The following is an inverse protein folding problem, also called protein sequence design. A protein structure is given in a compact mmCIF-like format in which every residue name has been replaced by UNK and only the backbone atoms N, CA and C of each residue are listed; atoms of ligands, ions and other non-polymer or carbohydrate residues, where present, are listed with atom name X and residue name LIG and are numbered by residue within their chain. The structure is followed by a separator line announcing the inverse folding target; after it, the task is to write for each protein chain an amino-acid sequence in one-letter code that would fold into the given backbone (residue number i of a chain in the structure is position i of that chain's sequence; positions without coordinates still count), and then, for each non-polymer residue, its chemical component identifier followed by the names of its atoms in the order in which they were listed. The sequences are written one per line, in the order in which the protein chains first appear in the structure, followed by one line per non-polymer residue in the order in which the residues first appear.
data_IF_082143287087
#
_entry.id   IF_082143287087
#
_cell.length_a   1.000
_cell.length_b   1.000
_cell.length_c   1.000
_cell.angle_alpha   90.00
_cell.angle_beta   90.00
_cell.angle_gamma   90.00
#
_symmetry.space_group_name_H-M   'P 1'
#
loop_
_entity.id
_entity.type
_entity.pdbx_description
1 polymer ?
#
# COMPACT_ATOMS: atom_id res chain seq x y z
N UNK A 1 -38.47 22.47 -2.93
CA UNK A 1 -37.69 22.31 -2.59
C UNK A 1 -36.91 20.58 -2.56
N UNK A 2 -35.44 20.17 -3.29
CA UNK A 2 -35.13 19.00 -3.48
C UNK A 2 -35.51 18.05 -2.63
N UNK A 3 -36.04 16.50 -2.79
CA UNK A 3 -36.27 15.32 -2.67
C UNK A 3 -36.58 14.49 -3.33
N UNK A 4 -34.70 14.03 -4.07
CA UNK A 4 -34.84 13.10 -4.80
C UNK A 4 -33.20 12.87 -4.89
N UNK A 5 -33.32 11.63 -3.92
CA UNK A 5 -33.16 10.37 -4.41
C UNK A 5 -31.91 9.51 -3.90
N UNK A 6 -31.16 9.26 -2.81
CA UNK A 6 -30.38 8.22 -2.20
C UNK A 6 -30.71 6.98 -2.29
N UNK A 7 -30.85 6.17 -3.48
CA UNK A 7 -31.20 4.91 -4.01
C UNK A 7 -30.19 4.24 -3.08
N UNK A 8 -29.63 3.92 -1.88
CA UNK A 8 -28.66 3.06 -1.56
C UNK A 8 -28.76 1.78 -2.31
N UNK A 9 -27.46 0.89 -3.27
CA UNK A 9 -27.85 -0.27 -3.42
C UNK A 9 -28.45 -1.30 -2.71
N UNK A 10 -28.51 -0.87 -1.15
CA UNK A 10 -28.74 -1.94 -0.57
C UNK A 10 -30.30 -2.03 -0.60
N UNK A 11 -31.54 -1.01 -0.88
CA UNK A 11 -33.01 -0.91 -0.79
C UNK A 11 -33.15 -1.96 -1.74
N UNK A 12 -32.46 -2.23 -2.96
CA UNK A 12 -32.72 -2.63 -4.24
C UNK A 12 -32.57 -4.34 -4.17
N UNK A 13 -31.46 -4.51 -3.17
CA UNK A 13 -31.43 -5.69 -2.63
C UNK A 13 -32.32 -6.50 -1.87
N UNK A 14 -32.49 -5.29 -0.84
CA UNK A 14 -34.20 -5.78 -0.21
C UNK A 14 -35.19 -6.07 -0.60
N UNK A 15 -35.65 -5.47 -1.87
CA UNK A 15 -36.68 -5.54 -2.60
C UNK A 15 -36.54 -6.83 -3.25
N UNK A 16 -35.38 -6.84 -4.17
CA UNK A 16 -35.27 -8.54 -4.73
C UNK A 16 -35.36 -10.04 -3.50
N UNK A 17 -34.83 -9.80 -2.62
CA UNK A 17 -34.88 -10.66 -1.37
C UNK A 17 -36.84 -10.85 -0.79
N UNK A 18 -37.38 -9.72 -0.99
CA UNK A 18 -38.98 -10.27 -0.10
C UNK A 18 -39.53 -10.77 -1.95
N UNK A 19 -38.95 -10.13 -2.97
CA UNK A 19 -39.52 -11.19 -4.30
C UNK A 19 -39.69 -12.63 -4.31
N UNK A 20 -38.28 -12.71 -3.92
CA UNK A 20 -37.59 -14.09 -4.03
C UNK A 20 -38.18 -15.30 -2.60
N UNK A 21 -38.69 -14.49 -1.57
CA UNK A 21 -39.65 -14.83 -0.67
C UNK A 21 -40.31 -15.13 -0.99
N UNK A 22 -40.89 -14.45 -1.69
CA UNK A 22 -42.58 -14.52 -1.74
C UNK A 22 -43.19 -15.65 -2.65
N UNK A 23 -41.75 -15.49 -4.12
CA UNK A 23 -41.84 -16.50 -5.21
C UNK A 23 -41.93 -17.83 -3.94
N UNK A 24 -41.18 -18.12 -3.32
CA UNK A 24 -41.07 -19.68 -2.91
C UNK A 24 -42.18 -19.98 -2.14
N UNK A 25 -42.56 -18.64 -1.15
CA UNK A 25 -43.65 -19.05 -0.64
C UNK A 25 -45.03 -19.31 -1.07
N UNK A 26 -45.05 -19.10 -2.71
CA UNK A 26 -46.07 -19.34 -3.33
C UNK A 26 -45.91 -20.22 -4.33
N UNK A 27 -45.04 -20.90 -4.43
CA UNK A 27 -44.49 -22.39 -4.85
C UNK A 27 -44.90 -23.28 -4.08
N UNK A 28 -44.24 -23.27 -2.75
CA UNK A 28 -44.74 -23.77 -1.71
C UNK A 28 -46.28 -24.28 -1.48
N UNK A 29 -46.92 -23.29 -1.25
CA UNK A 29 -48.58 -23.09 -1.41
C UNK A 29 -48.99 -24.19 -2.73
N UNK A 30 -48.55 -23.87 -3.74
CA UNK A 30 -49.06 -24.45 -5.03
C UNK A 30 -48.93 -25.97 -5.13
N UNK A 31 -47.62 -26.49 -4.32
CA UNK A 31 -47.31 -27.57 -4.43
C UNK A 31 -48.23 -28.57 -3.15
N UNK A 32 -48.30 -28.16 -1.93
CA UNK A 32 -49.09 -28.17 -0.93
C UNK A 32 -50.82 -28.16 -1.38
N UNK A 33 -51.29 -27.53 -2.35
CA UNK A 33 -52.51 -27.23 -3.42
C UNK A 33 -52.49 -28.52 -3.85
N UNK A 34 -51.79 -28.45 -4.98
CA UNK A 34 -51.36 -29.81 -5.78
C UNK A 34 -51.82 -31.43 -5.09
N UNK A 35 -50.85 -31.40 -4.39
CA UNK A 35 -50.98 -32.33 -2.98
C UNK A 35 -52.29 -32.68 -2.65
N UNK A 36 -53.10 -31.74 -2.22
CA UNK A 36 -54.55 -31.78 -1.66
C UNK A 36 -55.32 -32.21 -2.37
N UNK A 37 -55.07 -32.05 -3.70
CA UNK A 37 -56.09 -32.27 -4.09
C UNK A 37 -56.01 -33.35 -5.58
N UNK A 38 -54.90 -33.74 -5.71
CA UNK A 38 -54.64 -35.48 -5.91
C UNK A 38 -54.32 -36.36 -5.13
N UNK A 39 -54.21 -36.12 -3.81
CA UNK A 39 -54.06 -36.90 -2.96
C UNK A 39 -55.71 -38.27 -2.60
N UNK A 40 -56.84 -37.47 -3.15
CA UNK A 40 -58.12 -38.29 -3.29
C UNK A 40 -58.10 -39.78 -4.15
N UNK A 41 -56.61 -40.23 -5.13
CA UNK A 41 -56.77 -41.45 -5.76
C UNK A 41 -55.61 -41.62 -5.49
N UNK A 42 -54.45 -41.55 -4.75
CA UNK A 42 -53.05 -41.98 -5.26
C UNK A 42 -52.39 -42.91 -4.02
N UNK A 43 -52.49 -44.25 -4.40
CA UNK A 43 -52.32 -45.30 -3.64
C UNK A 43 -50.75 -44.79 -2.87
N UNK A 44 -50.95 -45.42 -1.84
CA UNK A 44 -49.54 -45.29 -0.66
C UNK A 44 -48.54 -45.85 -1.41
N UNK A 45 -48.68 -46.94 -2.30
CA UNK A 45 -47.17 -47.24 -2.61
C UNK A 45 -46.14 -46.46 -3.68
N UNK A 46 -46.83 -45.25 -4.05
CA UNK A 46 -46.29 -44.39 -4.87
C UNK A 46 -45.21 -43.94 -4.38
N UNK A 47 -45.17 -43.60 -3.33
CA UNK A 47 -44.52 -42.78 -2.36
C UNK A 47 -42.96 -43.35 -2.55
N UNK A 48 -42.69 -44.80 -2.55
CA UNK A 48 -41.46 -45.62 -2.01
C UNK A 48 -40.63 -45.61 -2.62
N UNK A 49 -40.14 -45.28 -3.81
CA UNK A 49 -39.14 -45.67 -4.72
C UNK A 49 -38.98 -44.29 -6.13
N UNK A 50 -39.32 -43.59 -6.32
CA UNK A 50 -39.27 -42.42 -6.79
C UNK A 50 -39.54 -40.92 -6.47
N UNK A 51 -38.92 -41.15 -4.79
CA UNK A 51 -38.27 -39.81 -4.19
C UNK A 51 -36.92 -39.35 -4.98
N UNK A 52 -36.70 -39.40 -6.13
CA UNK A 52 -36.12 -38.33 -7.34
C UNK A 52 -34.66 -37.88 -6.57
N UNK A 53 -33.80 -38.13 -7.85
CA UNK A 53 -32.38 -37.61 -7.84
C UNK A 53 -32.13 -36.29 -7.54
N UNK A 54 -33.19 -35.70 -7.62
CA UNK A 54 -32.97 -34.29 -7.74
C UNK A 54 -32.75 -33.28 -6.22
N UNK A 55 -32.97 -33.51 -5.08
CA UNK A 55 -33.14 -33.49 -4.06
C UNK A 55 -32.05 -33.44 -3.62
N UNK A 56 -31.14 -35.02 -3.55
CA UNK A 56 -29.72 -35.05 -3.34
C UNK A 56 -28.24 -34.00 -4.42
N UNK A 57 -29.32 -34.16 -5.40
CA UNK A 57 -28.43 -32.88 -7.01
C UNK A 57 -28.78 -31.14 -6.12
N UNK A 58 -29.57 -31.14 -5.25
CA UNK A 58 -29.69 -30.07 -4.60
C UNK A 58 -29.58 -30.09 -3.12
N UNK A 59 -29.21 -30.77 -2.64
CA UNK A 59 -28.55 -30.85 -1.08
C UNK A 59 -27.13 -30.51 -1.54
N UNK A 60 -26.47 -31.31 -3.05
CA UNK A 60 -25.16 -30.90 -3.05
C UNK A 60 -24.64 -29.61 -3.85
N UNK A 61 -26.04 -29.45 -4.51
CA UNK A 61 -25.40 -27.14 -4.97
C UNK A 61 -25.53 -26.44 -3.17
N UNK A 62 -26.25 -26.92 -2.66
CA UNK A 62 -26.51 -26.00 -1.26
C UNK A 62 -24.96 -26.54 -0.44
N UNK A 63 -24.73 -27.96 -0.13
CA UNK A 63 -23.00 -27.72 0.69
C UNK A 63 -22.06 -27.10 -0.60
N UNK A 64 -21.97 -26.97 -1.72
CA UNK A 64 -21.43 -26.55 -2.47
C UNK A 64 -20.97 -24.74 -2.39
N UNK A 65 -22.30 -24.36 -2.11
CA UNK A 65 -22.56 -22.76 -2.26
C UNK A 65 -22.09 -22.60 -0.45
N UNK A 66 -22.13 -23.36 0.24
CA UNK A 66 -21.13 -23.13 1.69
C UNK A 66 -20.24 -23.12 1.68
N UNK A 67 -19.68 -23.94 0.85
CA UNK A 67 -17.98 -24.17 0.59
C UNK A 67 -17.31 -22.94 0.09
N UNK A 68 -18.26 -22.94 -0.80
CA UNK A 68 -17.69 -21.47 -1.78
C UNK A 68 -17.90 -20.27 -1.21
N UNK A 69 -18.67 -19.88 -0.06
CA UNK A 69 -18.90 -18.40 1.11
C UNK A 69 -17.49 -18.57 1.73
N UNK A 70 -17.54 -19.80 2.39
CA UNK A 70 -16.07 -19.87 3.42
C UNK A 70 -14.93 -19.88 2.42
N UNK A 71 -15.11 -20.48 1.46
CA UNK A 71 -13.30 -20.19 0.46
C UNK A 71 -13.12 -18.60 0.06
N UNK A 72 -14.82 -17.89 -0.09
CA UNK A 72 -14.44 -16.58 -0.58
C UNK A 72 -14.18 -15.74 1.04
N UNK A 73 -14.52 -15.92 1.94
CA UNK A 73 -14.62 -15.33 3.50
C UNK A 73 -13.15 -15.61 3.44
N UNK A 74 -12.43 -16.74 3.35
CA UNK A 74 -10.79 -16.87 3.49
C UNK A 74 -10.26 -16.17 2.51
N UNK A 75 -10.38 -16.46 1.28
CA UNK A 75 -9.46 -14.88 0.56
C UNK A 75 -9.78 -13.80 0.85
N UNK A 76 -11.20 -13.06 0.96
CA UNK A 76 -11.41 -11.90 1.67
C UNK A 76 -10.52 -11.33 2.95
N UNK A 77 -9.92 -12.31 3.77
CA UNK A 77 -9.24 -12.72 4.59
C UNK A 77 -7.75 -12.56 4.12
N UNK A 78 -7.62 -13.35 3.50
CA UNK A 78 -6.11 -13.67 3.02
C UNK A 78 -5.37 -12.03 2.42
N UNK A 79 -6.86 -11.38 1.18
CA UNK A 79 -6.43 -10.11 0.71
C UNK A 79 -6.48 -9.01 1.47
N UNK A 80 -7.32 -9.38 2.73
CA UNK A 80 -7.28 -8.24 3.92
C UNK A 80 -6.17 -8.07 4.68
N UNK A 81 -4.95 -8.85 5.05
CA UNK A 81 -3.99 -9.11 5.57
C UNK A 81 -2.93 -9.02 4.87
N UNK A 82 -2.81 -9.05 3.53
CA UNK A 82 -2.20 -8.81 2.46
C UNK A 82 -1.59 -7.38 2.90
N UNK A 83 -2.86 -6.50 2.43
CA UNK A 83 -2.98 -4.92 1.98
C UNK A 83 -2.36 -4.64 3.55
N UNK A 84 -2.79 -4.99 4.70
CA UNK A 84 -2.07 -4.22 6.00
C UNK A 84 -1.07 -4.43 6.19
N UNK A 85 -0.12 -5.71 5.41
CA UNK A 85 1.46 -5.97 5.74
C UNK A 85 1.52 -4.87 4.76
N UNK A 86 1.63 -4.58 3.54
CA UNK A 86 2.14 -3.83 2.48
C UNK A 86 2.01 -2.25 2.94
N UNK A 87 0.59 -1.77 3.44
CA UNK A 87 0.35 -0.64 4.44
C UNK A 87 1.82 -0.55 5.84
N UNK A 88 1.94 -1.64 6.38
CA UNK A 88 3.08 -1.66 7.38
C UNK A 88 3.95 -1.33 6.68
N UNK A 89 4.88 -2.09 5.78
CA UNK A 89 5.81 -2.14 5.01
C UNK A 89 5.89 -0.31 4.28
N UNK A 90 5.01 -0.32 3.80
CA UNK A 90 4.98 1.33 3.36
C UNK A 90 5.15 2.42 4.27
N UNK A 91 4.26 1.99 5.42
CA UNK A 91 4.79 2.97 6.87
C UNK A 91 5.99 3.07 7.21
N UNK A 92 6.56 1.97 7.36
CA UNK A 92 8.31 1.32 7.90
C UNK A 92 9.07 1.85 6.51
N UNK A 93 8.91 2.38 5.49
CA UNK A 93 10.07 2.58 4.86
C UNK A 93 10.13 4.05 4.71
N UNK A 94 8.63 4.55 4.75
CA UNK A 94 8.56 6.22 5.35
C UNK A 94 9.20 6.75 6.10
N UNK A 95 9.15 5.84 7.45
CA UNK A 95 9.84 6.22 8.21
C UNK A 95 11.63 6.40 8.65
N UNK A 96 11.70 5.08 7.41
CA UNK A 96 13.35 4.76 7.41
C UNK A 96 13.99 5.87 6.48
N UNK A 97 13.42 6.30 5.32
CA UNK A 97 13.37 7.09 4.53
C UNK A 97 13.77 8.46 4.98
N UNK A 98 12.49 8.88 6.37
CA UNK A 98 12.71 10.50 6.49
C UNK A 98 13.77 10.53 7.53
N UNK A 99 14.22 9.32 8.60
CA UNK A 99 15.49 9.38 9.29
C UNK A 99 16.68 9.38 8.55
N UNK A 100 17.10 8.86 7.35
CA UNK A 100 18.20 8.37 6.74
C UNK A 100 18.48 9.95 6.05
N UNK A 101 17.17 10.93 5.64
CA UNK A 101 17.18 12.61 4.85
C UNK A 101 17.64 13.14 5.93
N UNK A 102 16.72 13.00 7.19
CA UNK A 102 17.90 13.82 8.71
C UNK A 102 18.80 13.72 8.87
N UNK A 103 19.41 12.79 8.67
CA UNK A 103 20.82 12.42 8.75
C UNK A 103 22.00 13.25 8.17
N UNK A 104 21.58 12.74 6.39
CA UNK A 104 21.89 13.74 5.38
C UNK A 104 22.14 14.81 5.28
N UNK A 105 20.54 15.91 5.80
CA UNK A 105 20.17 17.36 6.07
C UNK A 105 21.30 17.78 7.22
N UNK A 106 21.28 16.92 7.90
CA UNK A 106 22.44 17.31 9.06
C UNK A 106 24.00 17.33 8.88
N UNK A 107 24.46 16.15 7.69
CA UNK A 107 25.86 16.35 7.40
C UNK A 107 25.48 17.49 6.20
N UNK A 108 24.97 17.56 5.17
CA UNK A 108 25.48 19.04 4.56
C UNK A 108 25.18 20.27 5.17
N UNK A 109 24.47 20.39 6.39
CA UNK A 109 23.93 21.35 7.56
C UNK A 109 25.63 21.82 7.87
N UNK A 110 26.28 21.07 8.23
CA UNK A 110 27.52 20.38 8.47
C UNK A 110 28.71 21.32 7.67
N UNK A 111 28.28 21.04 6.26
CA UNK A 111 29.35 20.65 5.58
C UNK A 111 29.47 21.95 5.12
N UNK A 112 28.19 22.61 5.17
CA UNK A 112 28.54 24.41 4.69
C UNK A 112 28.72 25.30 5.97
N UNK A 113 29.01 24.51 6.77
CA UNK A 113 29.13 25.94 7.99
C UNK A 113 30.62 24.96 7.81
N UNK A 114 31.31 24.27 7.95
CA UNK A 114 32.99 24.08 7.46
C UNK A 114 33.30 24.78 6.46
N UNK A 115 33.18 24.82 4.83
CA UNK A 115 32.44 25.87 4.13
C UNK A 115 32.59 27.54 4.48
N UNK A 116 31.98 27.66 4.90
CA UNK A 116 31.76 28.83 5.55
C UNK A 116 32.89 29.59 6.39
N UNK A 117 33.47 28.44 6.93
CA UNK A 117 34.72 28.61 7.71
C UNK A 117 35.95 28.75 6.76
N UNK A 118 36.39 28.02 5.79
CA UNK A 118 37.13 27.93 5.02
C UNK A 118 37.39 29.14 4.50
N UNK A 119 39.24 30.23 5.37
CA UNK A 119 39.37 31.17 4.85
C UNK A 119 39.51 30.87 3.51
N UNK A 120 38.47 32.55 2.44
CA UNK A 120 38.84 33.03 0.85
C UNK A 120 40.37 33.45 0.85
N UNK A 121 41.24 32.81 1.31
CA UNK A 121 42.72 33.19 0.91
C UNK A 121 42.92 33.22 -0.39
N UNK A 122 43.69 34.38 -0.57
CA UNK A 122 44.12 34.73 -2.01
C UNK A 122 44.69 33.58 -2.65
N UNK A 123 43.88 32.36 -3.16
CA UNK A 123 44.63 31.19 -3.53
C UNK A 123 44.77 31.00 -5.02
N UNK A 124 45.74 31.89 -5.29
CA UNK A 124 46.42 32.59 -6.74
C UNK A 124 46.30 31.48 -7.90
N UNK A 125 45.16 31.74 -8.57
CA UNK A 125 44.44 30.65 -9.98
C UNK A 125 44.30 29.60 -9.13
N UNK A 126 45.13 28.31 -9.14
CA UNK A 126 44.56 27.15 -8.95
C UNK A 126 43.68 27.09 -7.90
N UNK A 127 43.78 26.83 -6.72
CA UNK A 127 42.93 26.87 -5.30
C UNK A 127 41.60 27.25 -5.24
N UNK A 128 41.90 28.38 -6.05
CA UNK A 128 40.14 28.87 -6.41
C UNK A 128 38.97 28.16 -7.09
N UNK A 129 40.06 27.33 -8.56
CA UNK A 129 38.78 26.46 -9.46
C UNK A 129 38.36 25.58 -8.53
N UNK A 130 39.29 25.12 -7.79
CA UNK A 130 38.91 23.55 -6.61
C UNK A 130 38.06 23.62 -5.47
N UNK A 131 38.04 24.78 -5.48
CA UNK A 131 37.16 25.93 -4.27
C UNK A 131 35.92 25.52 -4.76
N UNK A 132 35.82 26.59 -5.75
CA UNK A 132 34.37 26.62 -6.58
C UNK A 132 33.62 25.43 -7.01
N UNK A 133 34.45 24.55 -7.86
CA UNK A 133 33.87 22.98 -7.61
C UNK A 133 33.60 22.39 -6.45
N UNK A 134 33.86 22.29 -5.61
CA UNK A 134 33.85 22.27 -4.35
C UNK A 134 32.30 23.17 -3.81
N UNK A 135 31.87 24.10 -4.04
CA UNK A 135 30.63 24.96 -3.59
C UNK A 135 29.51 24.35 -4.62
N UNK A 136 29.65 24.01 -5.94
CA UNK A 136 29.16 23.15 -6.64
C UNK A 136 28.70 21.99 -6.50
N UNK A 137 29.67 21.26 -6.12
CA UNK A 137 29.24 19.76 -5.57
C UNK A 137 28.44 19.99 -4.29
N UNK A 138 28.76 20.80 -3.17
CA UNK A 138 27.96 21.08 -2.33
C UNK A 138 26.30 21.42 -2.70
N UNK A 139 26.28 22.70 -3.48
CA UNK A 139 24.70 22.76 -4.39
C UNK A 139 24.33 21.40 -5.11
N UNK A 140 24.79 20.91 -5.84
CA UNK A 140 24.21 19.54 -5.99
C UNK A 140 23.74 18.80 -5.03
N UNK A 141 24.51 18.44 -4.15
CA UNK A 141 24.24 17.35 -3.09
C UNK A 141 22.91 18.01 -1.81
N UNK A 142 22.81 19.13 -1.92
CA UNK A 142 21.74 20.26 -1.29
C UNK A 142 20.84 20.23 -1.94
N UNK A 143 20.48 19.90 -3.66
CA UNK A 143 19.49 20.09 -4.65
C UNK A 143 19.21 18.39 -4.32
N UNK A 144 20.28 17.03 -4.30
CA UNK A 144 19.68 15.38 -3.77
C UNK A 144 18.91 15.63 -3.25
N UNK A 145 19.45 16.17 -1.68
CA UNK A 145 18.99 16.05 -0.60
C UNK A 145 17.63 16.49 -0.60
N UNK A 146 17.12 17.55 -1.23
CA UNK A 146 15.96 17.71 -1.41
C UNK A 146 14.25 17.47 -2.41
N UNK A 147 14.98 16.41 -3.26
CA UNK A 147 14.66 15.81 -4.35
C UNK A 147 14.63 13.95 -3.57
N UNK A 148 15.10 13.82 -3.16
CA UNK A 148 15.49 12.26 -2.96
C UNK A 148 13.84 11.77 -1.95
N UNK A 149 13.25 10.86 -2.89
CA UNK A 149 11.84 10.65 -2.08
C UNK A 149 12.08 9.21 -1.99
N UNK A 150 13.15 8.63 -2.25
CA UNK A 150 13.64 6.74 -1.27
C UNK A 150 14.85 6.71 -0.10
N UNK A 151 14.74 5.73 0.31
CA UNK A 151 15.48 5.44 1.40
C UNK A 151 17.06 5.45 0.77
N UNK A 152 16.72 4.88 -0.44
CA UNK A 152 18.10 4.20 -1.03
C UNK A 152 18.93 5.48 -1.91
N UNK A 153 17.91 6.53 -2.43
CA UNK A 153 18.63 7.97 -2.36
C UNK A 153 19.00 8.80 -1.32
N UNK A 154 17.92 8.22 -0.58
CA UNK A 154 18.59 9.45 0.89
C UNK A 154 19.85 8.79 1.35
N UNK A 155 19.96 7.48 1.31
CA UNK A 155 21.41 6.85 1.73
C UNK A 155 22.54 7.40 0.89
N UNK A 156 22.56 7.26 -0.14
CA UNK A 156 23.54 7.78 -1.35
C UNK A 156 24.02 9.19 -1.09
N UNK A 157 23.07 9.93 -0.79
CA UNK A 157 23.07 11.56 -0.72
C UNK A 157 23.65 11.69 0.49
N UNK A 158 23.62 10.41 2.10
CA UNK A 158 24.53 10.79 3.22
C UNK A 158 25.80 10.52 2.55
N UNK A 159 25.82 9.40 2.44
CA UNK A 159 27.01 9.21 1.75
C UNK A 159 28.22 9.77 0.92
N UNK A 160 27.54 10.69 0.19
CA UNK A 160 28.26 11.69 -0.15
C UNK A 160 28.55 12.88 0.09
N UNK A 161 27.51 13.43 1.12
CA UNK A 161 27.78 14.48 1.99
C UNK A 161 29.02 14.17 2.62
N UNK A 162 29.27 12.90 3.71
CA UNK A 162 30.58 12.41 4.30
C UNK A 162 31.33 12.23 3.49
N UNK A 163 31.85 11.97 2.57
CA UNK A 163 32.96 11.75 1.33
C UNK A 163 32.93 13.31 1.13
N UNK A 164 32.07 14.06 0.77
CA UNK A 164 32.85 15.44 0.69
C UNK A 164 33.40 16.36 2.50
N UNK A 165 32.76 16.23 3.24
CA UNK A 165 33.36 16.64 4.55
C UNK A 165 34.68 15.77 4.96
N UNK A 166 35.04 15.28 4.30
CA UNK A 166 36.15 13.98 4.55
C UNK A 166 37.33 14.98 3.57
N UNK A 167 36.95 15.56 2.26
CA UNK A 167 37.65 15.67 1.41
C UNK A 167 37.52 17.03 1.47
N UNK A 168 36.84 17.56 1.95
CA UNK A 168 37.27 18.91 2.30
C UNK A 168 37.97 19.29 3.24
N UNK A 169 38.26 18.28 4.38
CA UNK A 169 39.15 18.16 5.58
C UNK A 169 40.57 18.26 5.48
N UNK A 170 40.97 16.89 4.37
CA UNK A 170 41.68 16.92 3.53
C UNK A 170 42.77 18.02 2.55
N UNK A 171 41.92 18.35 1.93
CA UNK A 171 42.28 19.83 1.42
C UNK A 171 42.44 20.59 2.44
N UNK A 172 41.68 21.32 3.43
CA UNK A 172 42.22 22.08 4.73
C UNK A 172 43.05 21.81 5.13
N UNK A 173 43.72 20.83 4.73
CA UNK A 173 45.36 19.91 5.60
C UNK A 173 45.98 20.25 5.10
N UNK A 174 46.20 19.85 2.94
CA UNK A 174 47.00 19.94 2.70
C UNK A 174 47.44 21.71 2.48
N UNK A 175 46.64 22.03 2.56
CA UNK A 175 46.63 23.77 2.32
C UNK A 175 47.49 24.33 3.79
N UNK A 176 46.89 23.62 4.88
CA UNK A 176 47.85 24.06 6.05
C UNK A 176 49.56 23.87 5.86
N UNK A 177 49.45 22.81 5.09
CA UNK A 177 50.98 22.24 5.13
C UNK A 177 52.03 23.05 4.00
N UNK A 178 51.18 23.65 3.21
CA UNK A 178 51.53 24.45 2.05
C UNK A 178 51.90 25.81 2.40
N UNK A 179 51.71 26.45 3.61
CA UNK A 179 52.02 27.82 4.44
C UNK A 179 53.32 27.72 4.44
N UNK A 180 54.28 28.35 3.89
CA UNK A 180 55.86 28.75 4.26
C UNK A 180 55.62 29.23 5.59
N UNK A 181 56.02 28.75 6.71
CA UNK A 181 56.49 29.49 8.00
C UNK A 181 57.14 30.92 8.09
N UNK A 182 55.89 31.72 8.01
CA UNK A 182 56.41 33.47 8.21
C UNK A 182 56.00 33.66 9.69
#
# INVERSE_FOLDING_TARGET
MVVAGMHHPQDRNALILLAVVGLVVAVIGLVAFLSTRVGRGADPEFWGHDATPWYLDLLGALSGLRENREQERRRRGNSAVLREREREKAEFLAVEAAGVRGEADALITRLGEELAGVPTVDVAGAGMVEFEEFMGAYDALKRANARAESVAEARNVRSEARDALELLRLWCEDRREQRPEQ
#
